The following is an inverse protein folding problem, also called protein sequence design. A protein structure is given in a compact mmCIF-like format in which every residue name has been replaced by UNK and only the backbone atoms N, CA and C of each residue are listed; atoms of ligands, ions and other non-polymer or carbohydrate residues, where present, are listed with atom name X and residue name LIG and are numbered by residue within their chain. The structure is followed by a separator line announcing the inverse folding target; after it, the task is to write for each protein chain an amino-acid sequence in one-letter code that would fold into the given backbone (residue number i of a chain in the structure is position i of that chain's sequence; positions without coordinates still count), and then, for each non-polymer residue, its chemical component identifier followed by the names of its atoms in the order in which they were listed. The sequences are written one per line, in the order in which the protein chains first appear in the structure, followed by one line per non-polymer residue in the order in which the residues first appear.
data_IF_935700801154
#
_entry.id   IF_935700801154
#
_cell.length_a   1.000
_cell.length_b   1.000
_cell.length_c   1.000
_cell.angle_alpha   90.00
_cell.angle_beta   90.00
_cell.angle_gamma   90.00
#
_symmetry.space_group_name_H-M   'P 1'
#
loop_
_entity.id
_entity.type
_entity.pdbx_description
1 polymer ?
#
# COMPACT_ATOMS: atom_id res chain seq x y z
N UNK A 1 -1.62 3.64 0.08
CA UNK A 1 0.30 3.74 -0.36
C UNK A 1 -0.05 5.05 0.63
N UNK A 2 1.34 5.04 1.00
CA UNK A 2 1.54 6.97 1.83
C UNK A 2 3.06 7.28 1.21
N UNK A 3 2.60 8.34 1.27
CA UNK A 3 3.83 9.91 1.01
C UNK A 3 4.24 10.84 1.42
N UNK A 4 5.21 11.28 1.53
CA UNK A 4 5.37 12.61 2.08
C UNK A 4 4.58 13.67 2.46
N UNK A 5 3.43 13.90 1.64
CA UNK A 5 1.94 14.92 1.31
C UNK A 5 0.99 14.37 2.29
N UNK A 6 1.04 12.62 2.69
CA UNK A 6 0.12 12.07 3.03
C UNK A 6 -0.31 11.13 3.10
N UNK A 7 -1.44 10.34 3.10
CA UNK A 7 -2.20 8.77 3.03
C UNK A 7 -2.64 8.55 1.67
N UNK A 8 -2.52 7.81 0.62
CA UNK A 8 -3.18 7.88 -0.12
C UNK A 8 -4.63 7.01 0.33
N UNK A 9 -5.65 6.65 -0.74
CA UNK A 9 -6.59 5.45 -0.22
C UNK A 9 -6.08 4.41 0.27
N UNK A 10 -6.54 4.13 1.65
CA UNK A 10 -6.96 2.76 2.46
C UNK A 10 -8.10 1.74 1.72
N UNK A 11 -7.60 0.85 1.77
CA UNK A 11 -8.44 -0.43 1.23
C UNK A 11 -8.41 -1.94 1.86
N UNK A 12 -9.83 -1.99 2.82
CA UNK A 12 -10.01 -3.27 3.46
C UNK A 12 -10.08 -4.17 2.43
N UNK A 13 -8.84 -5.49 2.49
CA UNK A 13 -9.17 -6.49 1.63
C UNK A 13 -9.45 -8.02 2.99
N UNK A 14 -10.88 -8.05 2.12
CA UNK A 14 -11.58 -8.98 2.73
C UNK A 14 -11.28 -10.72 2.61
N UNK A 15 -9.76 -10.85 1.86
CA UNK A 15 -9.59 -12.38 1.25
C UNK A 15 -8.41 -12.29 1.44
N UNK A 16 -7.69 -13.51 1.59
CA UNK A 16 -6.03 -14.09 1.37
C UNK A 16 -5.68 -12.93 0.17
N UNK A 17 -5.12 -11.85 -0.06
CA UNK A 17 -4.72 -11.20 -1.22
C UNK A 17 -3.34 -12.29 -2.06
N UNK A 18 -4.08 -12.69 -3.41
CA UNK A 18 -3.15 -13.56 -4.31
C UNK A 18 -2.71 -11.98 -5.18
N UNK A 19 -2.05 -13.04 -5.73
CA UNK A 19 -0.86 -12.07 -6.57
C UNK A 19 -1.47 -10.88 -7.84
N UNK A 20 -2.93 -11.95 -8.02
CA UNK A 20 -4.04 -10.99 -9.38
C UNK A 20 -4.38 -9.69 -8.41
N UNK A 21 -5.18 -9.90 -7.60
CA UNK A 21 -5.82 -9.23 -6.53
C UNK A 21 -5.09 -8.11 -6.26
N UNK A 22 -4.13 -8.32 -6.15
CA UNK A 22 -2.26 -7.24 -5.99
C UNK A 22 -2.38 -6.14 -6.98
N UNK A 23 -2.22 -6.62 -8.14
CA UNK A 23 -2.02 -6.02 -9.01
C UNK A 23 -3.49 -4.98 -9.57
N UNK A 24 -5.01 -5.23 -9.36
CA UNK A 24 -6.14 -4.53 -9.47
C UNK A 24 -6.10 -3.76 -8.29
N UNK A 25 -5.56 -4.30 -7.48
CA UNK A 25 -5.83 -3.08 -6.19
C UNK A 25 -4.54 -1.75 -6.57
N UNK A 26 -3.93 -2.40 -7.20
CA UNK A 26 -2.64 -1.01 -7.32
C UNK A 26 -3.22 -0.54 -8.48
N UNK A 27 -3.91 -0.68 -9.62
CA UNK A 27 -4.94 -0.53 -10.57
C UNK A 27 -5.37 0.27 -10.34
N UNK A 28 -6.58 0.15 -9.47
CA UNK A 28 -7.20 0.93 -8.84
C UNK A 28 -7.13 2.14 -8.00
N UNK A 29 -6.11 1.73 -7.63
CA UNK A 29 -5.91 2.80 -6.18
C UNK A 29 -4.71 3.62 -6.29
N UNK A 30 -3.42 3.22 -6.99
CA UNK A 30 -2.20 3.68 -6.67
C UNK A 30 -1.87 5.12 -7.77
N UNK A 31 -2.42 5.45 -8.62
CA UNK A 31 -2.66 6.36 -9.59
C UNK A 31 -3.37 7.46 -9.39
N UNK A 32 -5.17 7.04 -8.83
CA UNK A 32 -5.95 7.64 -8.36
C UNK A 32 -5.63 8.36 -7.25
N UNK A 33 -4.58 7.24 -6.23
CA UNK A 33 -3.88 8.12 -4.95
C UNK A 33 -3.30 9.20 -5.29
N UNK A 34 -2.20 9.23 -6.13
CA UNK A 34 -1.01 9.79 -6.49
C UNK A 34 -1.31 11.37 -7.13
N UNK A 35 -2.52 11.27 -7.84
CA UNK A 35 -3.45 12.28 -8.59
C UNK A 35 -3.96 12.86 -7.42
N UNK A 36 -4.64 12.50 -6.89
CA UNK A 36 -5.23 13.05 -5.42
C UNK A 36 -4.32 14.11 -4.58
N UNK A 37 -3.18 13.29 -4.28
CA UNK A 37 -1.83 13.81 -3.57
C UNK A 37 -1.27 14.98 -4.63
N UNK A 38 -2.06 15.06 -5.67
CA UNK A 38 -0.71 16.34 -6.61
C UNK A 38 0.33 15.94 -6.31
N UNK A 39 1.01 14.53 -6.68
CA UNK A 39 2.67 13.95 -7.02
C UNK A 39 3.09 14.73 -8.02
N UNK A 40 4.07 15.68 -8.03
CA UNK A 40 4.76 16.06 -9.35
C UNK A 40 5.16 14.46 -9.78
N UNK A 41 5.90 14.72 -11.07
CA UNK A 41 6.44 13.17 -11.95
C UNK A 41 7.42 12.95 -11.41
N UNK A 42 8.06 11.81 -11.65
CA UNK A 42 8.91 11.03 -10.94
C UNK A 42 9.10 10.81 -9.80
N UNK A 43 8.08 10.15 -9.38
CA UNK A 43 7.70 9.18 -7.90
C UNK A 43 8.40 8.09 -8.03
N UNK A 44 8.87 7.45 -6.92
CA UNK A 44 9.13 6.07 -6.87
C UNK A 44 7.97 5.53 -6.35
N UNK A 45 7.44 3.58 -6.64
CA UNK A 45 7.23 3.19 -6.00
C UNK A 45 7.39 1.90 -5.05
N UNK A 46 7.45 1.45 -4.10
CA UNK A 46 8.08 1.41 -3.16
C UNK A 46 7.13 0.25 -2.19
N UNK A 47 7.61 -1.12 -2.32
CA UNK A 47 6.52 -2.45 -1.80
C UNK A 47 7.56 -3.38 -1.69
N UNK A 48 7.60 -4.33 -0.57
CA UNK A 48 7.94 -5.13 0.02
C UNK A 48 8.53 -6.45 -0.81
N UNK A 49 9.26 -7.14 -0.63
CA UNK A 49 10.13 -8.29 -1.19
C UNK A 49 8.60 -9.87 -1.06
N UNK A 50 7.47 -9.67 -0.89
CA UNK A 50 6.70 -10.59 -0.59
C UNK A 50 6.48 -11.15 -1.88
N UNK A 51 6.47 -12.52 -2.43
CA UNK A 51 6.61 -13.55 -3.23
C UNK A 51 5.36 -12.75 -4.14
N UNK A 52 4.06 -12.54 -4.04
CA UNK A 52 3.33 -12.41 -5.17
C UNK A 52 3.30 -10.65 -5.35
N UNK A 53 4.13 -9.93 -4.67
CA UNK A 53 4.88 -8.56 -5.18
C UNK A 53 6.29 -8.63 -6.42
N UNK A 54 6.69 -9.63 -6.37
CA UNK A 54 8.04 -10.21 -7.14
C UNK A 54 7.64 -11.05 -7.69
N UNK A 55 6.76 -11.61 -8.14
CA UNK A 55 5.99 -12.58 -8.70
C UNK A 55 6.49 -11.84 -10.54
N UNK A 56 6.83 -12.86 -11.54
CA UNK A 56 6.91 -12.78 -12.56
C UNK A 56 6.03 -11.88 -13.25
N UNK A 57 4.54 -12.38 -13.02
CA UNK A 57 3.84 -11.66 -13.39
C UNK A 57 3.22 -10.40 -12.75
N UNK A 58 3.46 -10.02 -11.24
CA UNK A 58 3.43 -8.56 -10.89
C UNK A 58 4.33 -7.88 -11.41
N UNK A 59 5.92 -8.26 -12.20
CA UNK A 59 6.92 -7.93 -12.26
C UNK A 59 6.45 -6.61 -13.85
N UNK A 60 6.62 -7.93 -14.74
CA UNK A 60 5.61 -7.49 -15.96
C UNK A 60 4.41 -6.76 -16.29
N UNK A 61 3.66 -6.58 -15.00
CA UNK A 61 2.98 -5.77 -15.27
C UNK A 61 3.01 -4.07 -14.57
N UNK A 62 4.34 -3.93 -13.40
CA UNK A 62 4.39 -3.24 -13.44
C UNK A 62 5.40 -2.19 -14.49
N UNK A 63 5.97 -3.24 -14.98
CA UNK A 63 6.89 -2.58 -16.35
C UNK A 63 6.00 -1.81 -17.67
N UNK A 64 4.93 -2.79 -17.39
CA UNK A 64 3.98 -2.21 -18.73
C UNK A 64 3.36 -1.09 -18.51
N UNK A 65 3.06 -0.85 -17.20
CA UNK A 65 2.24 0.07 -16.43
C UNK A 65 3.36 1.53 -16.77
N UNK A 66 4.59 1.43 -16.73
CA UNK A 66 5.71 2.33 -16.49
C UNK A 66 6.15 2.92 -15.43
N UNK A 67 5.84 1.90 -14.21
CA UNK A 67 5.86 2.68 -12.97
C UNK A 67 7.67 2.11 -12.75
N UNK A 68 8.39 3.52 -12.09
CA UNK A 68 9.56 2.92 -11.74
C UNK A 68 9.50 2.61 -9.87
N UNK A 69 10.15 1.66 -9.43
CA UNK A 69 9.76 0.43 -8.45
C UNK A 69 11.29 0.61 -8.31
N UNK A 70 11.45 1.12 -6.89
CA UNK A 70 12.07 0.77 -5.90
C UNK A 70 13.04 -0.22 -5.41
N UNK A 71 14.24 -0.66 -5.70
CA UNK A 71 14.49 -2.05 -5.15
C UNK A 71 14.85 -2.06 -3.59
N UNK A 72 14.66 -3.61 -2.98
CA UNK A 72 13.79 -3.45 -1.38
C UNK A 72 15.03 -4.60 -0.87
N UNK A 73 15.72 -4.45 0.16
CA UNK A 73 16.39 -5.32 0.82
C UNK A 73 15.49 -6.39 1.58
N UNK A 74 15.93 -7.82 1.26
CA UNK A 74 14.28 -8.56 1.97
C UNK A 74 14.39 -8.20 3.81
N UNK A 75 13.51 -8.61 4.40
CA UNK A 75 13.43 -8.59 6.08
C UNK A 75 14.36 -7.52 6.61
N UNK A 76 13.76 -6.18 5.50
CA UNK A 76 13.83 -4.99 6.48
C UNK A 76 12.39 -4.21 6.48
N UNK A 77 11.70 -3.87 7.07
CA UNK A 77 10.52 -3.84 7.98
C UNK A 77 10.85 -2.24 8.40
N UNK A 78 11.99 -1.83 9.24
CA UNK A 78 12.40 -1.09 10.12
C UNK A 78 12.62 0.00 8.68
N UNK A 79 13.18 -0.36 7.20
CA UNK A 79 13.11 0.40 6.37
C UNK A 79 12.17 1.09 6.10
N UNK A 80 10.91 0.72 5.95
CA UNK A 80 9.66 0.66 5.35
C UNK A 80 8.69 1.90 6.39
N UNK A 81 8.59 3.52 5.98
CA UNK A 81 8.39 4.48 6.64
C UNK A 81 6.51 3.82 6.98
N UNK A 82 5.65 3.27 6.08
CA UNK A 82 4.43 2.00 6.58
C UNK A 82 4.03 2.14 7.54
N UNK A 83 4.99 1.25 8.11
CA UNK A 83 5.18 0.50 9.85
C UNK A 83 4.78 1.37 10.92
N UNK A 84 5.27 2.68 10.84
CA UNK A 84 5.06 3.98 11.43
C UNK A 84 3.67 4.41 11.89
N UNK A 85 3.54 4.40 10.38
CA UNK A 85 1.79 4.83 9.83
C UNK A 85 1.25 3.80 10.80
N UNK A 86 1.57 2.60 10.16
CA UNK A 86 -0.05 1.07 11.16
C UNK A 86 0.31 1.34 12.06
N UNK A 87 1.60 1.63 13.08
CA UNK A 87 1.51 1.62 14.52
C UNK A 87 0.62 2.68 15.13
N UNK A 88 1.35 3.80 14.46
CA UNK A 88 -0.50 5.29 14.59
C UNK A 88 -1.39 5.35 14.82
N UNK A 89 -1.63 4.53 13.82
CA UNK A 89 -3.29 3.66 13.42
C UNK A 89 -3.73 2.95 14.22
N UNK A 90 -2.90 1.68 14.42
CA UNK A 90 -3.51 1.17 15.53
C UNK A 90 -3.52 1.80 17.23
N UNK A 91 -2.73 2.84 17.60
CA UNK A 91 -2.84 3.42 18.61
C UNK A 91 -3.94 3.81 18.81
N UNK A 92 -4.52 4.54 17.64
CA UNK A 92 -5.65 5.76 17.73
C UNK A 92 -7.02 4.73 17.52
N UNK A 93 -7.07 3.44 16.88
CA UNK A 93 -8.06 2.74 16.91
C UNK A 93 -8.35 2.00 18.02
N UNK A 94 -7.48 1.14 18.74
CA UNK A 94 -7.77 1.17 20.04
C UNK A 94 -8.26 1.80 21.00
N UNK A 95 -7.71 3.53 21.03
CA UNK A 95 -8.22 4.17 21.99
C UNK A 95 -10.07 4.23 21.39
N UNK A 96 -10.38 4.47 20.67
CA UNK A 96 -12.03 4.49 19.97
C UNK A 96 -12.68 2.91 20.65
N UNK A 97 -12.01 1.90 21.09
CA UNK A 97 -12.92 0.40 21.07
C UNK A 97 -13.61 0.38 20.71
N UNK A 98 -13.70 -0.17 19.10
CA UNK A 98 -14.95 -0.57 17.99
C UNK A 98 -15.21 -1.75 18.67
N UNK A 99 -16.26 -2.12 18.77
CA UNK A 99 -17.52 -3.45 18.99
C UNK A 99 -17.28 -4.47 18.15
N UNK A 100 -17.15 -4.00 17.10
CA UNK A 100 -17.59 -4.66 15.87
C UNK A 100 -16.52 -4.43 14.62
N UNK A 101 -16.94 -5.41 13.57
CA UNK A 101 -15.88 -4.82 12.37
C UNK A 101 -16.40 -3.81 11.59
N UNK A 102 -17.89 -3.63 11.33
CA UNK A 102 -18.54 -2.01 11.11
C UNK A 102 -17.95 -0.81 11.58
N UNK A 103 -18.36 -0.72 13.02
CA UNK A 103 -17.62 -0.01 13.78
C UNK A 103 -15.99 0.21 13.85
N UNK A 104 -15.32 -0.66 13.31
CA UNK A 104 -13.93 -0.83 13.13
C UNK A 104 -13.47 -0.19 11.74
N UNK A 105 -14.22 -0.52 11.17
CA UNK A 105 -14.64 0.33 9.11
C UNK A 105 -14.66 1.93 9.32
N UNK A 106 -15.32 2.53 9.89
CA UNK A 106 -15.97 3.22 10.37
C UNK A 106 -15.20 4.54 11.36
N UNK A 107 -13.79 4.00 11.32
CA UNK A 107 -13.04 5.13 12.35
C UNK A 107 -11.85 5.75 11.47
#
# INVERSE_FOLDING_TARGET
MITRTGPGRLIRVKERMNGAMYREILSDNLLPSARALKMKRGWVFQHDNDPKHTARATKEWLRKKHFKVLEWPSQSPDLNPIENLWMELKVRVAQQQPQNITALEEI
#
